data_IF_597826224873
#
_entry.id   IF_597826224873
#
_cell.length_a   1.000
_cell.length_b   1.000
_cell.length_c   1.000
_cell.angle_alpha   90.00
_cell.angle_beta   90.00
_cell.angle_gamma   90.00
#
_symmetry.space_group_name_H-M   'P 1'
#
loop_
_entity.id
_entity.type
_entity.pdbx_description
1 polymer ?
#
# COMPACT_ATOMS: atom_id res chain seq x y z
N UNK A 1 31.64 1.34 5.55
CA UNK A 1 31.15 0.28 4.83
C UNK A 1 30.44 -1.33 5.43
N UNK A 2 30.29 -1.00 7.29
CA UNK A 2 28.84 -2.04 7.91
C UNK A 2 27.71 -1.60 7.63
N UNK A 3 27.51 -0.63 7.86
CA UNK A 3 26.52 0.40 8.38
C UNK A 3 25.69 0.21 7.06
N UNK A 4 26.19 0.76 6.47
CA UNK A 4 25.31 1.29 4.61
C UNK A 4 24.66 0.05 4.32
N UNK A 5 25.76 -1.60 4.21
CA UNK A 5 25.05 -2.42 4.14
C UNK A 5 23.52 -3.09 4.92
N UNK A 6 23.84 -2.82 6.08
CA UNK A 6 22.45 -2.71 6.62
C UNK A 6 21.32 -2.16 6.48
N UNK A 7 21.47 -0.76 6.54
CA UNK A 7 20.58 -0.04 5.87
C UNK A 7 19.81 -0.38 4.77
N UNK A 8 20.55 -0.85 3.73
CA UNK A 8 20.26 -1.23 2.40
C UNK A 8 19.25 -2.02 2.83
N UNK A 9 19.21 -2.97 3.57
CA UNK A 9 18.05 -4.35 3.78
C UNK A 9 17.29 -3.84 4.55
N UNK A 10 16.87 -2.59 4.67
CA UNK A 10 15.66 -2.39 5.04
C UNK A 10 14.07 -1.71 4.07
N UNK A 11 14.92 -1.77 2.52
CA UNK A 11 14.28 -1.43 2.07
C UNK A 11 13.14 -2.30 1.88
N UNK A 12 13.81 -3.78 1.84
CA UNK A 12 12.87 -5.01 0.97
C UNK A 12 11.76 -5.46 2.40
N UNK A 13 11.82 -5.47 3.75
CA UNK A 13 11.38 -5.37 4.14
C UNK A 13 10.23 -4.29 5.16
N UNK A 14 10.70 -2.89 4.71
CA UNK A 14 9.44 -2.02 4.54
C UNK A 14 8.64 -1.78 3.28
N UNK A 15 9.43 -2.31 2.12
CA UNK A 15 8.05 -2.40 1.05
C UNK A 15 6.93 -3.77 1.28
N UNK A 16 7.69 -4.65 2.16
CA UNK A 16 6.36 -5.52 2.07
C UNK A 16 5.81 -5.59 3.29
N UNK A 17 6.23 -4.24 3.94
CA UNK A 17 5.03 -3.91 4.70
C UNK A 17 3.92 -3.19 4.16
N UNK A 18 4.14 -2.34 3.41
CA UNK A 18 3.25 -2.09 2.40
C UNK A 18 2.37 -2.77 1.56
N UNK A 19 2.62 -4.05 1.28
CA UNK A 19 2.14 -4.94 0.81
C UNK A 19 1.02 -5.58 1.46
N UNK A 20 1.20 -6.03 2.60
CA UNK A 20 0.35 -6.52 3.83
C UNK A 20 -0.47 -5.75 4.32
N UNK A 21 0.16 -4.45 4.60
CA UNK A 21 -1.02 -2.86 4.54
C UNK A 21 -2.13 -2.89 3.57
N UNK A 22 -1.61 -3.17 2.29
CA UNK A 22 -2.68 -2.82 0.84
C UNK A 22 -3.47 -3.88 0.98
N UNK A 23 -3.06 -5.03 0.97
CA UNK A 23 -4.21 -6.48 1.22
C UNK A 23 -5.00 -6.59 2.19
N UNK A 24 -4.64 -5.81 3.81
CA UNK A 24 -5.72 -5.87 4.32
C UNK A 24 -6.58 -4.37 4.08
N UNK A 25 -6.34 -3.50 3.55
CA UNK A 25 -7.04 -2.57 3.43
C UNK A 25 -8.20 -3.21 2.12
N UNK A 26 -7.72 -3.69 0.95
CA UNK A 26 -8.59 -4.74 0.26
C UNK A 26 -9.57 -5.11 1.07
N UNK A 27 -9.12 -6.45 2.40
CA UNK A 27 -10.34 -6.78 3.35
C UNK A 27 -11.21 -6.15 3.89
N UNK A 28 -11.02 -4.78 4.66
CA UNK A 28 -11.73 -3.44 4.87
C UNK A 28 -12.64 -3.20 4.19
N UNK A 29 -12.06 -3.02 2.73
CA UNK A 29 -12.82 -2.18 1.73
C UNK A 29 -13.95 -3.34 1.56
N UNK A 30 -13.74 -4.55 1.26
CA UNK A 30 -14.60 -5.23 0.67
C UNK A 30 -15.68 -5.52 2.04
N UNK A 31 -15.44 -5.94 3.35
CA UNK A 31 -16.13 -5.29 4.47
C UNK A 31 -17.16 -4.47 4.67
N UNK A 32 -16.73 -3.31 4.29
CA UNK A 32 -17.65 -1.86 4.11
C UNK A 32 -18.04 -2.22 3.00
N UNK A 33 -18.14 -2.61 1.70
CA UNK A 33 -18.87 -2.31 0.92
C UNK A 33 -20.17 -3.81 0.64
N UNK A 34 -20.27 -4.78 1.27
CA UNK A 34 -21.33 -5.59 2.50
C UNK A 34 -22.63 -4.64 2.47
N UNK A 35 -21.95 -3.48 3.24
CA UNK A 35 -23.19 -2.42 4.17
C UNK A 35 -23.75 -2.11 2.28
N UNK A 36 -23.26 -2.26 1.38
CA UNK A 36 -24.54 -1.36 -0.03
C UNK A 36 -24.79 -2.21 -0.80
N UNK A 37 -24.98 -3.73 -0.76
CA UNK A 37 -25.28 -5.02 -0.78
C UNK A 37 -26.87 -4.10 -1.46
N UNK A 38 -27.41 -3.36 -1.32
CA UNK A 38 -28.62 -3.26 -1.69
C UNK A 38 -28.92 -2.51 -3.07
N UNK A 39 -27.67 -1.83 -3.27
CA UNK A 39 -27.73 -1.12 -4.59
C UNK A 39 -26.13 -1.63 -4.89
N UNK A 40 -26.11 -2.76 -5.91
CA UNK A 40 -25.14 -3.01 -6.44
C UNK A 40 -24.21 -2.07 -7.52
N UNK A 41 -24.62 -1.83 -7.97
CA UNK A 41 -24.10 -0.48 -9.10
C UNK A 41 -23.14 0.64 -8.25
N UNK A 42 -23.90 1.30 -7.38
CA UNK A 42 -22.82 1.49 -6.28
C UNK A 42 -21.78 1.19 -5.94
N UNK A 43 -22.21 0.24 -5.12
CA UNK A 43 -21.10 -1.05 -4.35
C UNK A 43 -19.86 -1.15 -5.37
N UNK A 44 -20.28 -1.57 -6.67
CA UNK A 44 -19.11 -1.87 -7.83
C UNK A 44 -18.03 -0.70 -7.93
N UNK A 45 -18.73 0.47 -8.30
CA UNK A 45 -18.04 1.54 -8.29
C UNK A 45 -17.20 2.57 -7.23
N UNK A 46 -17.82 2.32 -6.31
CA UNK A 46 -17.42 2.99 -4.88
C UNK A 46 -15.99 1.67 -4.44
N UNK A 47 -16.47 0.40 -4.60
CA UNK A 47 -15.17 -0.55 -4.60
C UNK A 47 -13.70 -0.21 -5.78
N UNK A 48 -14.47 0.15 -7.34
CA UNK A 48 -13.70 0.85 -8.16
C UNK A 48 -12.64 1.84 -8.13
N UNK A 49 -13.71 3.21 -7.26
CA UNK A 49 -12.86 3.79 -7.30
C UNK A 49 -11.71 3.96 -5.95
N UNK A 50 -12.00 3.33 -4.90
CA UNK A 50 -11.51 3.08 -3.72
C UNK A 50 -10.72 2.54 -3.63
N UNK A 51 -10.27 1.12 -4.57
CA UNK A 51 -9.22 0.13 -4.77
C UNK A 51 -8.21 0.94 -6.00
N UNK A 52 -8.95 1.29 -6.78
CA UNK A 52 -7.57 2.19 -7.50
C UNK A 52 -6.74 3.37 -6.84
N UNK A 53 -7.53 4.05 -5.86
CA UNK A 53 -6.92 5.44 -5.23
C UNK A 53 -5.85 4.22 -4.40
N UNK A 54 -5.91 3.08 -3.61
CA UNK A 54 -5.03 2.21 -2.46
C UNK A 54 -4.06 2.03 -3.53
N UNK A 55 -4.06 1.74 -4.65
CA UNK A 55 -2.96 0.95 -6.24
C UNK A 55 -2.37 2.33 -6.33
N UNK A 56 -2.85 3.77 -6.09
CA UNK A 56 -2.03 4.63 -6.67
C UNK A 56 -1.13 4.71 -5.19
N UNK A 57 -1.71 4.91 -4.19
CA UNK A 57 -1.12 5.61 -3.03
C UNK A 57 -0.09 4.30 -2.78
N UNK A 58 -0.13 3.21 -3.04
CA UNK A 58 0.85 2.29 -2.31
C UNK A 58 2.03 2.28 -3.45
N UNK A 59 2.01 2.73 -4.83
CA UNK A 59 2.84 2.81 -5.34
C UNK A 59 4.00 4.43 -4.92
N UNK A 60 3.18 5.31 -4.90
CA UNK A 60 3.53 6.41 -4.06
C UNK A 60 3.89 6.13 -2.89
N UNK A 61 3.90 5.41 -1.77
CA UNK A 61 4.70 5.10 -0.52
C UNK A 61 5.79 4.03 -0.21
N UNK A 62 5.66 3.12 -1.60
CA UNK A 62 6.63 2.48 -1.91
C UNK A 62 7.90 3.74 -2.53
N UNK A 63 7.69 4.23 -3.18
CA UNK A 63 8.69 5.12 -3.60
C UNK A 63 8.95 6.07 -2.82
N UNK A 64 8.48 6.67 -2.17
CA UNK A 64 9.68 7.19 -0.56
C UNK A 64 9.81 6.51 0.66
N UNK A 65 9.83 5.20 0.25
CA UNK A 65 10.48 4.36 1.16
C UNK A 65 11.59 4.16 0.53
N UNK A 66 11.55 3.89 -0.14
CA UNK A 66 12.50 3.84 -1.58
C UNK A 66 13.89 5.09 -1.34
N UNK A 67 12.84 6.44 -1.72
CA UNK A 67 14.05 7.44 -1.51
C UNK A 67 14.59 7.96 -0.05
N UNK A 68 14.14 7.23 0.66
CA UNK A 68 14.34 7.98 2.08
C UNK A 68 15.57 6.52 2.63
N UNK A 69 15.40 5.03 2.38
CA UNK A 69 16.85 4.30 2.60
C UNK A 69 17.90 4.81 1.16
N UNK A 70 17.63 5.52 0.10
CA UNK A 70 18.52 6.04 -0.77
C UNK A 70 19.48 7.19 0.23
N UNK A 71 18.16 8.27 0.79
CA UNK A 71 19.45 9.20 1.65
C UNK A 71 20.26 8.95 2.28
N UNK A 72 19.36 7.56 3.19
CA UNK A 72 20.52 7.43 4.33
C UNK A 72 21.71 6.44 3.85
N UNK A 73 21.47 5.99 2.61
CA UNK A 73 22.81 5.39 2.18
C UNK A 73 23.63 6.62 1.25
N UNK A 74 23.43 7.66 1.07
CA UNK A 74 24.68 8.43 0.50
C UNK A 74 25.61 8.81 1.55
#
# INVERSE_FOLDING_TARGET
>A
AIVKKQIAKLKEPSIKCVDLVVAELGNVIRRCAEKMSRYPRLREETERIITSHVREREQTSKHQISLLVEVELA
#
